data_IF_049038818409
#
_entry.id   IF_049038818409
#
_cell.length_a   1.000
_cell.length_b   1.000
_cell.length_c   1.000
_cell.angle_alpha   90.00
_cell.angle_beta   90.00
_cell.angle_gamma   90.00
#
_symmetry.space_group_name_H-M   'P 1'
#
loop_
_entity.id
_entity.type
_entity.pdbx_description
1 polymer ?
#
# COMPACT_ATOMS: atom_id res chain seq x y z
N UNK A 1 -2.45 -55.97 -6.26
CA UNK A 1 -2.10 -55.41 -4.99
C UNK A 1 -0.89 -54.35 -5.16
N UNK A 2 -0.11 -54.38 -5.92
CA UNK A 2 1.58 -53.98 -6.06
C UNK A 2 1.54 -52.43 -6.17
N UNK A 3 0.80 -52.18 -7.28
CA UNK A 3 0.28 -51.01 -8.22
C UNK A 3 0.80 -49.55 -6.93
N UNK A 4 -0.21 -49.41 -5.90
CA UNK A 4 -0.56 -48.15 -5.03
C UNK A 4 0.92 -48.34 -3.99
N UNK A 5 1.29 -49.55 -3.59
CA UNK A 5 2.69 -49.65 -3.19
C UNK A 5 3.78 -48.43 -3.30
N UNK A 6 4.34 -48.89 -4.73
CA UNK A 6 4.83 -48.33 -5.69
C UNK A 6 5.23 -46.84 -5.86
N UNK A 7 3.75 -46.46 -5.55
CA UNK A 7 3.01 -44.88 -6.19
C UNK A 7 2.87 -44.17 -4.85
N UNK A 8 3.28 -44.78 -3.71
CA UNK A 8 3.27 -44.03 -1.97
C UNK A 8 4.68 -44.15 -1.83
N UNK A 9 5.60 -45.05 -2.16
CA UNK A 9 7.16 -45.06 -2.20
C UNK A 9 7.55 -44.15 -2.70
N UNK A 10 7.31 -44.15 -4.12
CA UNK A 10 7.83 -42.96 -5.13
C UNK A 10 7.43 -41.42 -4.72
N UNK A 11 6.50 -40.94 -4.17
CA UNK A 11 5.80 -40.20 -3.45
C UNK A 11 6.63 -39.85 -2.10
N UNK A 12 6.85 -40.45 -1.65
CA UNK A 12 7.66 -40.42 0.16
C UNK A 12 9.18 -40.12 -0.73
N UNK A 13 10.26 -40.43 -1.34
CA UNK A 13 11.35 -40.33 -2.09
C UNK A 13 11.02 -38.61 -2.34
N UNK A 14 10.02 -38.34 -3.26
CA UNK A 14 10.15 -37.04 -3.78
C UNK A 14 9.93 -36.42 -2.45
N UNK A 15 9.29 -36.49 -1.81
CA UNK A 15 8.82 -35.24 -0.24
C UNK A 15 10.26 -35.19 0.28
N UNK A 16 11.01 -36.33 0.48
CA UNK A 16 11.97 -36.31 1.71
C UNK A 16 13.09 -35.74 0.91
N UNK A 17 13.39 -35.95 -0.79
CA UNK A 17 14.52 -35.41 -1.56
C UNK A 17 13.95 -33.99 -1.63
N UNK A 18 12.62 -33.29 -1.95
CA UNK A 18 12.29 -32.13 -1.77
C UNK A 18 12.53 -31.10 -0.53
N UNK A 19 12.47 -31.65 0.74
CA UNK A 19 12.60 -31.38 1.90
C UNK A 19 14.21 -31.37 2.02
N UNK A 20 14.99 -32.51 1.87
CA UNK A 20 16.58 -32.46 1.70
C UNK A 20 16.93 -31.32 1.07
N UNK A 21 16.66 -31.01 -0.35
CA UNK A 21 16.88 -30.06 -1.27
C UNK A 21 16.71 -28.89 -0.74
N UNK A 22 15.43 -28.33 0.38
CA UNK A 22 14.98 -26.94 0.55
C UNK A 22 16.12 -26.91 2.16
N UNK A 23 16.09 -28.05 2.82
CA UNK A 23 17.21 -27.83 3.80
C UNK A 23 18.69 -27.41 3.71
N UNK A 24 19.11 -27.91 2.50
CA UNK A 24 20.38 -28.10 2.15
C UNK A 24 20.56 -26.37 1.31
N UNK A 25 19.48 -26.24 0.41
CA UNK A 25 19.37 -24.93 0.15
C UNK A 25 19.30 -23.50 1.12
N UNK A 26 18.39 -24.07 2.47
CA UNK A 26 18.40 -22.81 3.36
C UNK A 26 20.21 -22.83 4.55
N UNK A 27 20.46 -24.44 3.98
CA UNK A 27 21.79 -24.11 4.83
C UNK A 27 22.75 -23.79 4.06
N UNK A 28 23.19 -23.98 2.91
CA UNK A 28 24.14 -23.30 2.00
C UNK A 28 23.74 -22.03 1.13
N UNK A 29 22.79 -21.47 0.92
CA UNK A 29 22.20 -20.21 0.78
C UNK A 29 22.03 -19.24 1.70
N UNK A 30 23.38 -19.44 3.03
CA UNK A 30 22.93 -18.72 3.61
C UNK A 30 23.61 -16.79 3.27
N UNK A 31 22.86 -16.16 3.08
CA UNK A 31 22.97 -14.49 2.66
C UNK A 31 21.56 -14.74 1.38
N UNK A 32 20.84 -13.94 2.22
CA UNK A 32 19.74 -12.81 1.42
C UNK A 32 20.25 -11.56 1.33
N UNK A 33 20.70 -11.04 -0.09
CA UNK A 33 21.48 -9.73 -0.24
C UNK A 33 20.01 -8.88 0.05
N UNK A 34 19.95 -7.80 0.72
CA UNK A 34 18.97 -6.52 1.14
C UNK A 34 19.83 -5.65 -0.12
N UNK A 35 18.26 -5.41 -1.14
CA UNK A 35 18.73 -4.09 -2.14
C UNK A 35 17.80 -3.37 -1.87
N UNK A 36 18.16 -1.90 -2.40
CA UNK A 36 17.45 -0.88 -2.00
C UNK A 36 16.19 -0.33 -2.91
N UNK A 37 16.29 -1.25 -3.56
CA UNK A 37 15.15 -1.03 -5.22
C UNK A 37 14.29 -1.70 -4.92
N UNK A 38 13.09 -0.42 -5.13
CA UNK A 38 11.73 -0.62 -4.69
C UNK A 38 11.12 -0.39 -6.33
N UNK A 39 11.87 -0.22 -7.19
CA UNK A 39 11.20 0.27 -8.81
C UNK A 39 10.00 1.58 -8.71
N UNK A 40 10.64 2.73 -7.29
CA UNK A 40 9.44 4.07 -7.63
C UNK A 40 10.50 4.87 -6.62
N UNK A 41 10.00 6.04 -6.62
CA UNK A 41 10.14 7.31 -6.03
C UNK A 41 9.44 7.53 -4.45
N UNK A 42 9.89 7.80 -3.30
CA UNK A 42 9.76 7.98 -2.08
C UNK A 42 8.55 9.54 -2.47
N UNK A 43 8.08 10.09 -3.58
CA UNK A 43 7.29 11.54 -4.17
C UNK A 43 6.21 11.24 -4.76
N UNK A 44 5.44 12.24 -4.12
CA UNK A 44 4.08 12.34 -4.36
C UNK A 44 3.86 13.96 -5.66
N UNK A 45 3.81 13.61 -6.30
CA UNK A 45 3.60 14.88 -7.16
C UNK A 45 2.75 16.12 -6.88
N UNK A 46 3.05 17.42 -6.80
CA UNK A 46 2.14 18.55 -6.65
C UNK A 46 1.32 18.40 -7.25
N UNK A 47 0.97 17.91 -8.26
CA UNK A 47 -0.43 18.35 -9.57
C UNK A 47 -0.71 16.56 -10.11
N UNK A 48 -1.44 16.01 -10.27
CA UNK A 48 -2.08 14.99 -11.10
C UNK A 48 -2.78 15.33 -11.70
N UNK A 49 -2.86 15.22 -12.99
CA UNK A 49 -3.80 16.06 -14.33
C UNK A 49 -4.61 17.12 -13.93
N UNK A 50 -5.68 17.20 -13.11
CA UNK A 50 -6.66 18.45 -12.29
C UNK A 50 -6.53 18.11 -11.04
N UNK A 51 -5.88 17.71 -10.66
CA UNK A 51 -6.05 17.37 -9.06
C UNK A 51 -5.02 18.29 -8.47
N UNK A 52 -4.79 19.20 -7.86
CA UNK A 52 -4.06 19.70 -6.96
C UNK A 52 -3.58 19.19 -5.40
N UNK A 53 -2.27 18.44 -5.30
CA UNK A 53 -1.39 18.04 -4.38
C UNK A 53 -1.20 18.93 -3.01
N UNK A 54 -1.95 18.87 -1.71
CA UNK A 54 -1.43 19.26 -0.54
C UNK A 54 -0.85 18.54 0.69
N UNK A 55 0.51 18.99 1.11
CA UNK A 55 0.64 17.84 2.04
C UNK A 55 -0.06 17.76 3.03
N UNK A 56 0.23 16.76 3.57
CA UNK A 56 -0.34 16.55 4.94
C UNK A 56 0.16 15.90 5.91
N UNK A 57 0.69 16.83 7.24
CA UNK A 57 1.46 16.72 8.13
C UNK A 57 1.06 16.92 9.40
N UNK A 58 1.36 15.60 10.03
CA UNK A 58 1.26 14.81 11.49
C UNK A 58 1.88 15.44 12.61
N UNK A 59 1.43 15.85 14.05
CA UNK A 59 1.98 15.89 15.16
C UNK A 59 2.27 14.34 15.89
N UNK A 60 3.86 13.91 15.79
CA UNK A 60 3.81 12.59 16.11
C UNK A 60 3.84 12.77 17.82
N UNK A 61 3.31 13.55 18.75
CA UNK A 61 3.15 13.54 20.10
C UNK A 61 1.95 12.53 20.00
N UNK A 62 2.09 11.82 20.85
CA UNK A 62 0.86 11.22 21.76
C UNK A 62 -0.35 12.07 22.01
N UNK A 63 -0.45 12.90 22.26
CA UNK A 63 -1.26 13.67 23.35
C UNK A 63 -1.82 14.61 22.66
N UNK A 64 -0.99 15.06 21.60
CA UNK A 64 -1.28 16.38 20.97
C UNK A 64 -2.05 15.82 19.31
N UNK A 65 -1.58 14.56 18.56
CA UNK A 65 -2.43 14.32 17.68
C UNK A 65 -3.14 14.78 16.19
N UNK A 66 -2.44 16.45 16.52
CA UNK A 66 -2.52 17.35 15.69
C UNK A 66 -2.34 16.96 14.30
N UNK A 67 -3.37 17.47 13.22
CA UNK A 67 -3.22 17.13 11.93
C UNK A 67 -3.69 18.42 10.87
N UNK A 68 -2.42 19.08 9.95
CA UNK A 68 -2.09 20.22 9.10
C UNK A 68 -2.18 19.89 7.93
N UNK A 69 -2.97 20.44 7.10
CA UNK A 69 -2.20 21.03 5.56
C UNK A 69 -1.18 22.32 5.67
N UNK A 70 -0.23 21.88 4.59
CA UNK A 70 0.86 22.56 5.09
C UNK A 70 0.91 23.66 4.57
N UNK A 71 -0.03 23.80 3.28
CA UNK A 71 -0.27 25.50 3.18
C UNK A 71 -1.45 26.12 4.18
N UNK A 72 -1.82 25.62 5.23
CA UNK A 72 -2.67 26.65 6.34
C UNK A 72 -1.50 26.86 7.90
N UNK A 73 -0.25 26.24 7.39
CA UNK A 73 1.19 26.98 8.42
C UNK A 73 1.73 27.88 8.18
N UNK A 74 2.27 28.94 9.47
CA UNK A 74 3.12 29.59 9.05
C UNK A 74 4.64 29.09 8.91
N UNK A 75 4.83 27.96 9.73
CA UNK A 75 5.95 27.34 9.79
C UNK A 75 5.49 25.42 9.82
N UNK A 76 5.54 24.84 8.29
CA UNK A 76 5.20 23.84 7.93
C UNK A 76 6.23 22.34 8.94
N UNK A 77 7.07 23.28 9.75
CA UNK A 77 8.17 22.10 10.51
C UNK A 77 7.41 22.07 11.86
N UNK A 78 6.58 22.87 12.40
CA UNK A 78 6.06 23.13 13.91
C UNK A 78 4.47 22.95 14.37
N UNK A 79 4.40 21.86 15.22
CA UNK A 79 2.53 21.67 15.79
C UNK A 79 2.15 23.45 16.33
N UNK A 80 1.52 24.04 15.70
CA UNK A 80 0.91 25.25 16.23
C UNK A 80 0.02 24.60 17.62
N UNK A 81 -0.29 23.59 17.60
CA UNK A 81 -0.88 23.64 19.58
C UNK A 81 0.05 23.01 20.35
N UNK A 82 1.19 22.22 20.00
CA UNK A 82 1.96 21.84 21.19
C UNK A 82 3.66 22.45 20.94
N UNK A 83 4.04 22.94 20.00
CA UNK A 83 5.71 23.13 19.22
C UNK A 83 6.30 22.24 18.97
N UNK A 84 5.46 20.96 18.75
CA UNK A 84 6.72 19.63 18.35
C UNK A 84 6.81 19.67 16.69
N UNK A 85 7.95 19.12 16.49
CA UNK A 85 7.98 18.89 14.97
C UNK A 85 7.08 18.18 14.64
N UNK A 86 6.69 18.88 12.91
CA UNK A 86 5.34 18.19 12.40
C UNK A 86 6.40 16.98 11.51
N UNK A 87 5.50 15.92 10.98
CA UNK A 87 5.96 15.26 10.05
C UNK A 87 5.08 13.98 9.15
N UNK A 88 5.32 13.18 8.30
CA UNK A 88 4.19 12.59 7.30
C UNK A 88 3.62 11.39 8.33
N UNK A 89 4.22 11.22 9.45
CA UNK A 89 3.61 10.17 10.34
C UNK A 89 3.03 10.64 11.47
N UNK A 90 1.85 10.21 11.89
CA UNK A 90 1.18 10.52 13.09
C UNK A 90 2.00 9.42 14.47
N UNK A 91 1.55 9.51 15.44
CA UNK A 91 1.88 8.87 16.61
C UNK A 91 2.08 7.62 16.12
N UNK A 92 0.89 6.63 16.18
CA UNK A 92 0.64 5.38 15.86
C UNK A 92 1.22 4.73 14.85
N UNK A 93 1.39 5.38 13.69
CA UNK A 93 2.03 4.72 12.64
C UNK A 93 4.07 4.92 12.46
N UNK A 94 4.21 5.90 13.67
CA UNK A 94 5.43 6.71 14.01
C UNK A 94 6.02 5.21 15.06
N UNK A 95 5.18 4.71 15.35
CA UNK A 95 5.57 4.11 16.89
C UNK A 95 5.46 2.60 16.29
N UNK A 96 4.50 2.01 15.66
CA UNK A 96 4.62 0.56 15.17
C UNK A 96 5.48 0.39 14.09
N UNK A 97 5.46 1.18 12.79
CA UNK A 97 6.55 0.87 11.77
C UNK A 97 7.41 0.89 11.76
N UNK A 98 8.60 -0.17 11.50
CA UNK A 98 10.10 0.11 11.57
C UNK A 98 10.46 1.41 10.81
N UNK A 99 11.40 1.99 11.84
CA UNK A 99 11.84 3.27 11.40
C UNK A 99 12.77 3.26 10.77
N UNK A 100 12.99 2.50 9.87
CA UNK A 100 13.74 2.61 8.31
C UNK A 100 12.58 2.55 7.11
N UNK A 101 11.23 2.49 7.50
CA UNK A 101 10.35 2.71 6.94
C UNK A 101 10.13 4.42 6.11
N UNK A 102 10.03 4.03 4.66
CA UNK A 102 9.64 5.30 4.01
C UNK A 102 7.83 5.48 4.05
N UNK A 103 8.05 6.63 3.82
CA UNK A 103 6.11 6.86 3.86
C UNK A 103 6.42 8.51 3.15
N UNK A 104 5.60 8.37 1.80
CA UNK A 104 4.71 9.72 1.51
C UNK A 104 3.32 9.81 1.34
N UNK A 105 2.64 11.08 1.71
CA UNK A 105 1.66 11.02 1.45
C UNK A 105 1.14 12.66 1.01
N UNK A 106 -0.28 12.47 0.52
CA UNK A 106 -1.16 14.23 -0.20
C UNK A 106 -2.20 14.02 -0.21
N UNK A 107 -2.80 15.16 -0.15
CA UNK A 107 -4.20 14.77 -0.04
C UNK A 107 -4.64 15.84 -1.67
N UNK A 108 -5.36 15.26 -2.64
CA UNK A 108 -5.52 16.03 -3.80
C UNK A 108 -6.87 15.99 -3.97
N UNK A 109 -7.31 17.27 -4.22
CA UNK A 109 -8.48 18.10 -4.71
C UNK A 109 -8.35 18.81 -5.81
N UNK A 110 -9.83 18.75 -6.23
CA UNK A 110 -9.80 19.61 -7.94
C UNK A 110 -10.55 20.74 -7.52
N UNK A 111 -10.48 21.76 -8.81
CA UNK A 111 -10.42 22.93 -8.45
C UNK A 111 -12.36 23.20 -8.31
N UNK A 112 -13.07 22.56 -8.19
CA UNK A 112 -14.58 22.18 -7.99
C UNK A 112 -14.65 21.41 -6.48
N UNK A 113 -13.52 21.00 -6.18
CA UNK A 113 -13.66 20.31 -4.23
C UNK A 113 -14.29 19.02 -4.36
N UNK A 114 -14.38 18.49 -5.57
CA UNK A 114 -15.04 17.48 -5.85
C UNK A 114 -14.11 16.16 -5.99
N UNK A 115 -14.29 14.74 -5.08
CA UNK A 115 -14.04 13.52 -5.25
C UNK A 115 -12.31 13.78 -4.95
N UNK A 116 -12.17 14.61 -3.56
CA UNK A 116 -11.03 14.28 -2.89
C UNK A 116 -10.23 13.09 -2.82
N UNK A 117 -8.97 12.95 -2.91
CA UNK A 117 -8.04 11.65 -2.81
C UNK A 117 -7.09 11.65 -2.30
N UNK A 118 -6.85 10.78 -1.25
CA UNK A 118 -5.71 11.09 -0.17
C UNK A 118 -4.79 9.78 -0.70
N UNK A 119 -3.76 9.98 -0.86
CA UNK A 119 -2.81 9.27 -1.82
C UNK A 119 -1.06 8.88 -0.87
N UNK A 120 -1.64 7.55 -0.27
CA UNK A 120 -0.23 7.34 0.31
C UNK A 120 0.65 6.33 -0.47
N UNK A 121 1.94 6.52 -0.49
CA UNK A 121 3.35 5.85 -0.63
C UNK A 121 3.87 4.94 0.92
N UNK A 122 3.90 4.08 1.28
CA UNK A 122 4.65 3.10 2.17
C UNK A 122 5.59 2.40 1.30
N UNK A 123 6.92 2.66 1.26
CA UNK A 123 8.30 1.85 1.02
C UNK A 123 9.04 1.57 2.61
N UNK A 124 8.98 -0.08 2.02
CA UNK A 124 9.69 -0.98 3.16
C UNK A 124 11.02 -0.58 3.49
N UNK A 125 11.38 -0.63 4.31
CA UNK A 125 13.30 -0.30 5.08
C UNK A 125 13.54 -2.06 4.79
N UNK A 126 14.54 -2.23 5.21
CA UNK A 126 15.42 -3.43 5.39
C UNK A 126 14.73 -4.51 6.32
N UNK A 127 14.01 -3.83 7.10
CA UNK A 127 12.63 -4.60 8.18
C UNK A 127 11.61 -4.41 7.10
N UNK A 128 11.35 -5.42 6.45
CA UNK A 128 9.90 -5.67 5.28
C UNK A 128 8.32 -6.09 6.21
N UNK A 129 8.38 -6.03 7.50
CA UNK A 129 7.32 -5.78 8.38
C UNK A 129 6.12 -4.53 8.22
N UNK A 130 6.73 -3.58 7.62
CA UNK A 130 5.86 -2.30 7.40
C UNK A 130 4.60 -2.44 6.57
N UNK A 131 4.71 -3.51 5.60
CA UNK A 131 3.59 -3.65 5.03
C UNK A 131 2.41 -5.03 5.29
N UNK A 132 1.72 -4.91 5.39
CA UNK A 132 0.67 -6.00 5.88
C UNK A 132 -0.16 -5.68 4.32
N UNK A 133 -1.47 -6.61 4.50
CA UNK A 133 -2.34 -6.60 4.08
C UNK A 133 -3.31 -6.05 4.37
N UNK A 134 -4.07 -4.43 3.35
CA UNK A 134 -4.79 -3.87 3.72
C UNK A 134 -5.97 -3.91 4.75
N UNK A 135 -6.85 -5.28 4.37
CA UNK A 135 -8.20 -5.88 4.48
C UNK A 135 -7.78 -5.69 6.69
N UNK A 136 -6.93 -5.94 7.05
CA UNK A 136 -6.18 -6.05 8.28
C UNK A 136 -6.79 -5.20 8.74
N UNK A 137 -5.83 -3.87 8.71
CA UNK A 137 -5.65 -2.64 9.18
C UNK A 137 -7.46 -1.70 9.04
N UNK A 138 -7.96 -2.15 7.57
CA UNK A 138 -8.83 -1.11 7.64
C UNK A 138 -10.07 -1.94 8.36
N UNK A 139 -10.49 -2.88 8.70
CA UNK A 139 -11.25 -3.85 9.62
C UNK A 139 -10.54 -3.11 10.77
N UNK A 140 -9.35 -3.27 11.55
CA UNK A 140 -9.20 -2.91 12.59
C UNK A 140 -9.36 -1.75 13.56
N UNK A 141 -9.38 -0.48 12.41
CA UNK A 141 -9.63 0.72 12.34
C UNK A 141 -11.45 1.18 12.41
N UNK A 142 -11.99 -0.17 12.04
CA UNK A 142 -13.84 -0.16 12.44
C UNK A 142 -13.84 0.03 11.06
N UNK A 143 -13.74 -0.14 9.75
CA UNK A 143 -14.28 -0.13 9.08
C UNK A 143 -14.84 -1.26 8.24
N UNK A 144 -16.24 -1.86 7.52
CA UNK A 144 -16.46 -2.80 7.29
C UNK A 144 -16.71 -2.91 5.77
N UNK A 145 -15.55 -3.92 5.05
CA UNK A 145 -15.70 -4.23 3.80
C UNK A 145 -16.90 -4.75 3.34
N UNK A 146 -17.48 -4.00 2.39
CA UNK A 146 -18.77 -4.06 1.64
C UNK A 146 -18.41 -5.23 0.48
N UNK A 147 -17.53 -4.78 -0.37
CA UNK A 147 -17.10 -5.19 -1.52
C UNK A 147 -15.70 -5.56 -1.78
N UNK A 148 -15.05 -6.58 -2.67
CA UNK A 148 -13.73 -6.20 -2.83
C UNK A 148 -13.64 -6.82 -4.52
N UNK A 149 -12.86 -5.80 -5.57
CA UNK A 149 -12.33 -5.55 -6.71
C UNK A 149 -11.41 -5.72 -6.98
N UNK A 150 -11.07 -5.79 -8.29
CA UNK A 150 -9.41 -5.50 -9.27
C UNK A 150 -10.33 -5.02 -10.01
N UNK A 151 -9.74 -3.73 -10.41
CA UNK A 151 -9.96 -2.91 -11.86
C UNK A 151 -8.58 -3.25 -12.21
N UNK A 152 -8.97 -3.02 -13.79
CA UNK A 152 -7.62 -2.71 -14.87
C UNK A 152 -7.86 -1.71 -15.77
N UNK A 153 -6.32 -1.05 -15.49
CA UNK A 153 -6.32 0.32 -15.77
C UNK A 153 -5.70 0.47 -17.28
N UNK A 154 -5.78 1.02 -17.89
CA UNK A 154 -5.04 0.67 -19.25
C UNK A 154 -4.02 1.80 -18.90
N UNK A 155 -2.53 1.49 -18.76
CA UNK A 155 -1.48 2.84 -18.58
C UNK A 155 -1.17 3.40 -20.15
N UNK A 156 -0.76 4.43 -20.52
CA UNK A 156 -0.02 5.00 -21.39
C UNK A 156 1.30 4.76 -21.97
N UNK A 157 2.25 4.20 -20.73
CA UNK A 157 3.21 3.73 -20.79
C UNK A 157 3.63 2.10 -20.73
N UNK A 158 2.82 1.50 -20.97
CA UNK A 158 3.12 -0.24 -21.43
C UNK A 158 1.21 -0.43 -21.53
N UNK A 159 1.46 -1.64 -22.91
CA UNK A 159 0.42 -2.50 -22.99
C UNK A 159 -0.46 -3.42 -21.52
N UNK A 160 0.38 -3.79 -21.07
CA UNK A 160 -0.48 -4.10 -19.59
C UNK A 160 -0.79 -3.34 -19.00
N UNK A 161 -2.06 -3.38 -18.41
CA UNK A 161 -2.74 -2.49 -17.18
C UNK A 161 -2.42 -2.51 -16.34
N UNK A 162 -2.54 -1.31 -15.27
CA UNK A 162 -2.55 -1.50 -13.77
C UNK A 162 -3.40 -2.43 -13.55
N UNK A 163 -3.27 -3.52 -12.05
CA UNK A 163 -4.30 -4.29 -11.60
C UNK A 163 -4.27 -3.08 -10.17
N UNK A 164 -5.50 -2.63 -9.94
CA UNK A 164 -5.54 -2.28 -8.43
C UNK A 164 -6.73 -2.88 -7.96
N UNK A 165 -6.31 -2.83 -6.90
CA UNK A 165 -7.63 -3.71 -5.81
C UNK A 165 -8.28 -2.68 -5.27
N UNK A 166 -9.48 -2.58 -5.45
CA UNK A 166 -10.43 -1.88 -4.67
C UNK A 166 -11.52 -1.99 -3.60
N UNK A 167 -11.56 -1.82 -2.38
CA UNK A 167 -12.34 -2.29 -1.82
C UNK A 167 -13.62 -0.81 -1.04
N UNK A 168 -14.68 -1.09 -1.39
CA UNK A 168 -15.95 -0.59 -0.92
C UNK A 168 -15.95 -0.84 0.53
N UNK A 169 -15.82 0.57 1.60
CA UNK A 169 -16.51 -0.01 2.52
C UNK A 169 -17.26 1.06 3.23
N UNK A 170 -17.77 0.75 4.28
CA UNK A 170 -18.54 1.73 5.05
C UNK A 170 -18.27 1.64 6.66
N UNK A 171 -17.99 2.60 7.90
CA UNK A 171 -18.08 3.02 8.74
C UNK A 171 -19.72 3.51 9.75
N UNK A 172 -19.97 2.89 10.58
CA UNK A 172 -20.84 3.60 11.35
C UNK A 172 -20.36 4.63 12.72
N UNK A 173 -20.90 5.91 11.88
CA UNK A 173 -20.45 7.21 12.73
C UNK A 173 -21.73 7.79 13.48
N UNK A 174 -21.29 8.80 14.03
CA UNK A 174 -22.27 9.65 14.71
C UNK A 174 -22.13 10.53 14.34
N UNK A 175 -23.61 11.03 13.32
CA UNK A 175 -23.82 12.87 12.89
C UNK A 175 -23.69 13.60 13.71
N UNK A 176 -23.87 14.82 13.11
CA UNK A 176 -23.66 16.17 14.00
C UNK A 176 -24.72 16.41 15.10
N UNK A 177 -26.01 15.77 15.00
CA UNK A 177 -27.36 15.55 15.80
C UNK A 177 -27.30 14.30 16.36
N UNK A 178 -26.08 13.92 16.53
CA UNK A 178 -26.45 12.48 17.48
C UNK A 178 -27.01 11.21 16.68
N UNK A 179 -27.32 12.00 15.39
CA UNK A 179 -27.99 10.61 15.43
C UNK A 179 -26.92 9.73 14.42
N UNK A 180 -27.62 8.18 14.53
CA UNK A 180 -26.46 6.71 13.96
C UNK A 180 -26.77 7.83 12.56
N UNK A 181 -25.21 7.76 11.75
CA UNK A 181 -25.14 7.78 9.83
C UNK A 181 -24.19 6.31 9.99
N UNK A 182 -24.11 6.50 8.63
CA UNK A 182 -23.33 5.71 7.87
C UNK A 182 -22.34 6.20 6.73
N UNK A 183 -20.94 6.22 7.36
CA UNK A 183 -19.71 7.13 6.24
C UNK A 183 -19.58 5.51 5.17
N UNK A 184 -19.69 6.37 4.06
CA UNK A 184 -19.15 5.50 2.95
C UNK A 184 -17.71 5.67 2.48
N UNK A 185 -16.49 4.83 2.08
CA UNK A 185 -15.30 4.92 1.85
C UNK A 185 -14.79 4.15 0.34
N UNK A 186 -13.88 4.36 -0.34
CA UNK A 186 -13.20 3.11 -0.89
C UNK A 186 -11.72 3.72 -0.41
N UNK A 187 -11.30 1.95 -0.55
CA UNK A 187 -9.59 2.03 -0.34
C UNK A 187 -9.11 1.34 -1.59
N UNK A 188 -8.01 1.67 -2.37
CA UNK A 188 -7.78 1.34 -3.26
C UNK A 188 -6.04 1.09 -3.57
N UNK A 189 -5.67 -0.16 -3.95
CA UNK A 189 -4.08 -0.16 -3.64
C UNK A 189 -3.46 -1.30 -4.43
N UNK A 190 -2.64 -0.86 -4.73
CA UNK A 190 -1.34 -1.67 -5.50
C UNK A 190 -0.26 -2.27 -4.84
N UNK A 191 -0.03 -2.92 -5.27
CA UNK A 191 2.16 -2.94 -4.71
C UNK A 191 3.16 -2.79 -5.76
N UNK A 192 4.43 -2.27 -5.51
CA UNK A 192 5.29 -2.25 -6.82
C UNK A 192 6.87 -2.45 -5.92
N UNK A 193 7.31 -3.49 -7.08
CA UNK A 193 9.03 -4.01 -6.51
C UNK A 193 9.37 -3.80 -7.38
N UNK A 194 10.71 -4.29 -7.49
CA UNK A 194 11.27 -4.31 -9.11
C UNK A 194 11.48 -4.86 -9.92
N UNK A 195 10.50 -4.28 -11.06
CA UNK A 195 10.11 -4.71 -12.33
C UNK A 195 8.73 -5.44 -12.34
N UNK A 196 7.87 -5.13 -11.19
CA UNK A 196 7.21 -6.16 -11.16
C UNK A 196 5.52 -5.13 -10.38
N UNK A 197 4.69 -5.61 -10.71
CA UNK A 197 3.27 -4.85 -9.65
C UNK A 197 2.28 -5.51 -9.65
N UNK A 198 1.59 -5.31 -8.23
CA UNK A 198 0.50 -6.54 -8.22
C UNK A 198 -0.67 -6.41 -7.27
N UNK A 199 -1.87 -6.36 -7.45
CA UNK A 199 -2.93 -5.99 -6.81
C UNK A 199 -3.04 -6.64 -5.23
N UNK A 200 -2.26 -7.81 -4.94
CA UNK A 200 -2.32 -9.30 -4.50
C UNK A 200 -1.15 -9.63 -3.40
N UNK A 201 -1.80 -8.89 -1.92
CA UNK A 201 -0.49 -9.34 -1.16
C UNK A 201 -0.25 -10.66 -1.11
N UNK A 202 -0.50 -11.81 -1.50
CA UNK A 202 -0.21 -13.18 -1.78
C UNK A 202 0.86 -13.37 -2.46
N UNK A 203 -0.19 -12.69 -3.93
CA UNK A 203 0.99 -12.80 -4.68
C UNK A 203 2.24 -11.60 -5.12
N UNK A 204 2.50 -10.93 -4.28
CA UNK A 204 3.51 -10.45 -3.77
C UNK A 204 4.60 -11.13 -2.64
N UNK A 205 4.11 -11.86 -2.02
CA UNK A 205 4.67 -12.75 -1.19
C UNK A 205 5.47 -13.77 -1.99
N UNK A 206 4.73 -14.27 -2.73
CA UNK A 206 5.02 -15.11 -3.68
C UNK A 206 6.41 -14.86 -4.68
N UNK A 207 6.36 -13.55 -5.10
CA UNK A 207 7.25 -13.05 -5.76
C UNK A 207 8.53 -12.66 -4.42
N UNK A 208 8.53 -12.57 -3.52
CA UNK A 208 9.25 -12.40 -2.75
C UNK A 208 10.04 -13.91 -1.80
N UNK A 209 8.82 -14.68 -2.05
CA UNK A 209 9.79 -15.37 -2.10
C UNK A 209 10.55 -16.43 -3.09
N UNK A 210 10.07 -16.29 -4.20
CA UNK A 210 10.41 -16.58 -5.27
C UNK A 210 12.11 -16.00 -5.85
N UNK A 211 12.02 -14.97 -5.29
CA UNK A 211 13.74 -14.29 -5.80
C UNK A 211 14.53 -14.39 -4.59
N UNK A 212 14.31 -14.63 -3.05
CA UNK A 212 14.75 -14.90 -2.24
C UNK A 212 15.23 -16.48 -2.54
N UNK A 213 14.59 -17.56 -2.78
CA UNK A 213 15.17 -18.98 -3.32
C UNK A 213 15.77 -18.67 -4.63
N UNK A 214 15.44 -18.24 -5.87
CA UNK A 214 16.26 -18.28 -7.32
C UNK A 214 17.57 -17.12 -6.86
N UNK A 215 17.13 -16.13 -6.55
CA UNK A 215 18.47 -14.92 -6.99
C UNK A 215 19.23 -14.98 -5.47
N UNK A 216 18.94 -15.05 -4.50
CA UNK A 216 19.18 -14.57 -3.02
C UNK A 216 19.06 -13.45 -2.47
N UNK A 217 18.15 -12.66 -3.08
CA UNK A 217 17.66 -11.08 -3.11
C UNK A 217 16.26 -10.95 -2.24
N UNK A 218 16.65 -9.55 -1.69
CA UNK A 218 15.19 -9.13 -1.00
C UNK A 218 14.82 -7.97 -1.68
N UNK A 219 13.81 -7.56 -2.57
CA UNK A 219 13.77 -6.43 -2.87
C UNK A 219 13.65 -5.23 -1.96
N UNK A 220 13.31 -3.78 -2.16
CA UNK A 220 12.29 -3.18 -1.01
C UNK A 220 10.47 -3.35 -2.26
N UNK A 221 10.01 -3.19 -1.49
CA UNK A 221 8.56 -3.10 -2.14
C UNK A 221 7.77 -2.00 -1.54
N UNK A 222 7.58 -1.42 -2.47
CA UNK A 222 5.98 -0.12 -2.05
C UNK A 222 4.53 -1.08 -1.99
N UNK A 223 4.12 0.50 -1.36
CA UNK A 223 2.50 -0.03 -1.41
C UNK A 223 1.79 1.49 -1.53
N UNK A 224 1.15 1.45 -2.46
CA UNK A 224 0.45 3.10 -3.20
C UNK A 224 -0.78 2.73 -2.69
N UNK A 225 -1.38 3.76 -2.13
CA UNK A 225 -2.91 3.62 -1.33
C UNK A 225 -3.45 4.82 -2.02
N UNK A 226 -5.05 4.49 -2.56
CA UNK A 226 -5.91 5.85 -2.82
C UNK A 226 -7.38 5.61 -2.06
N UNK A 227 -7.86 6.63 -1.41
CA UNK A 227 -8.71 6.48 -0.30
C UNK A 227 -9.36 7.83 -0.23
N UNK A 228 -10.80 7.86 -0.51
CA UNK A 228 -11.39 9.08 -0.25
C UNK A 228 -13.12 8.15 0.05
N UNK A 229 -13.91 9.46 -0.05
CA UNK A 229 -15.75 9.19 -0.03
C UNK A 229 -16.24 8.33 -1.84
N UNK A 230 -17.16 7.45 -1.20
CA UNK A 230 -18.11 7.14 -2.85
C UNK A 230 -19.30 7.78 -2.14
N UNK A 231 -20.39 7.47 -3.25
CA UNK A 231 -21.50 7.52 -3.59
C UNK A 231 -22.19 5.69 -3.26
N UNK A 232 -22.58 5.17 -2.36
CA UNK A 232 -22.98 3.75 -2.56
C UNK A 232 -23.87 3.28 -2.96
N UNK A 233 -24.42 4.60 -4.08
CA UNK A 233 -25.79 4.40 -5.08
C UNK A 233 -25.27 4.31 -6.34
N UNK A 234 -23.77 4.38 -6.79
CA UNK A 234 -23.44 4.16 -8.22
C UNK A 234 -21.61 4.09 -7.89
N UNK A 235 -21.16 3.48 -9.32
CA UNK A 235 -19.42 3.67 -9.37
C UNK A 235 -18.90 4.36 -9.76
N UNK A 236 -19.12 5.59 -9.50
CA UNK A 236 -18.42 6.47 -9.99
C UNK A 236 -16.51 6.59 -9.49
N UNK A 237 -16.71 6.15 -8.65
CA UNK A 237 -15.62 6.89 -7.80
C UNK A 237 -14.31 5.52 -8.34
N UNK A 238 -15.02 4.19 -9.15
CA UNK A 238 -13.94 3.63 -9.61
C UNK A 238 -13.49 4.14 -11.12
N UNK A 239 -13.96 4.69 -11.68
CA UNK A 239 -13.59 5.93 -13.09
C UNK A 239 -12.77 6.87 -12.41
N UNK A 240 -12.95 7.67 -11.33
CA UNK A 240 -12.27 8.57 -10.57
C UNK A 240 -10.99 7.82 -10.63
N UNK A 241 -10.94 6.40 -9.57
CA UNK A 241 -9.78 5.82 -9.25
C UNK A 241 -9.07 5.65 -10.45
N UNK A 242 -8.95 5.30 -11.41
CA UNK A 242 -8.83 4.93 -12.62
C UNK A 242 -8.47 6.26 -13.64
N UNK A 243 -8.63 7.07 -13.91
CA UNK A 243 -8.38 8.58 -14.16
C UNK A 243 -7.23 9.39 -13.08
N UNK A 244 -7.20 9.28 -11.97
CA UNK A 244 -5.91 9.79 -10.73
C UNK A 244 -4.88 8.43 -10.92
N UNK A 245 -5.45 7.30 -11.23
CA UNK A 245 -3.82 5.98 -10.99
C UNK A 245 -3.58 5.97 -12.50
N UNK A 246 -4.06 6.65 -13.62
CA UNK A 246 -3.08 6.47 -15.08
C UNK A 246 -1.93 7.28 -15.12
N UNK A 247 -2.91 8.52 -14.54
CA UNK A 247 -1.93 9.66 -14.16
C UNK A 247 -0.84 10.08 -13.20
N UNK A 248 -0.92 9.46 -12.60
CA UNK A 248 0.01 9.55 -10.83
C UNK A 248 1.05 8.18 -11.83
N UNK A 249 0.79 6.95 -12.25
CA UNK A 249 1.29 5.76 -12.08
C UNK A 249 2.96 6.36 -12.64
N UNK A 250 2.92 7.20 -14.06
CA UNK A 250 4.55 7.23 -14.37
C UNK A 250 5.36 8.24 -13.42
N UNK A 251 4.25 8.95 -12.61
CA UNK A 251 5.39 10.25 -11.78
C UNK A 251 6.07 9.08 -10.51
N UNK A 252 5.36 8.05 -10.71
CA UNK A 252 5.64 7.14 -9.70
C UNK A 252 7.18 6.63 -9.89
N UNK A 253 7.34 6.16 -11.04
CA UNK A 253 8.32 4.99 -11.52
C UNK A 253 9.56 6.13 -11.30
N UNK A 254 10.47 5.07 -10.74
CA UNK A 254 11.89 5.57 -10.59
C UNK A 254 12.59 5.85 -12.48
N UNK A 255 13.14 6.78 -12.29
CA UNK A 255 14.15 7.03 -13.80
C UNK A 255 15.13 5.90 -13.85
N UNK A 256 15.07 5.21 -15.08
CA UNK A 256 15.92 3.85 -14.61
C UNK A 256 17.60 4.75 -15.37
#
# INVERSE_FOLDING_TARGET
MGTNSNKIFLARIFVIAALGVAAWAMVCKTGVDNTDEAGIVLHLPEQVGVWQGMDLLFCPNRDCGGQYFSAQLEDPTVCPRCGGRLGNMNWAERSMLPADTGMARKFYVRGDGRDPVHATIVLSGDDRSSIHRPQVCMTAAGHEIVSERIIRIPLATREQPLEVMVMDMSRSVTGEDGAPAVNTIYYAYWFVGKNRETASHLVRMAYMAYDRVRFGVSHRWAYIALSGGRDPRNDDHLQMIADFASRLHPALLAPN
#
